data_IF_647946592533
#
_entry.id   IF_647946592533
#
_cell.length_a   1.000
_cell.length_b   1.000
_cell.length_c   1.000
_cell.angle_alpha   90.00
_cell.angle_beta   90.00
_cell.angle_gamma   90.00
#
_symmetry.space_group_name_H-M   'P 1'
#
loop_
_entity.id
_entity.type
_entity.pdbx_description
1 polymer ?
#
# COMPACT_ATOMS: atom_id res chain seq x y z
N UNK A 1 -32.08 2.46 22.57
CA UNK A 1 -31.42 1.98 23.83
C UNK A 1 -31.03 0.46 24.05
N UNK A 2 -32.48 -0.35 23.72
CA UNK A 2 -31.92 -2.00 23.56
C UNK A 2 -30.60 -2.71 23.10
N UNK A 3 -30.67 -2.10 21.88
CA UNK A 3 -29.07 -2.10 21.44
C UNK A 3 -27.45 -1.79 21.95
N UNK A 4 -27.45 -0.73 22.20
CA UNK A 4 -26.52 -0.53 23.92
C UNK A 4 -26.70 -1.59 24.90
N UNK A 5 -27.33 -2.28 25.48
CA UNK A 5 -27.96 -2.77 27.01
C UNK A 5 -27.48 -4.28 26.24
N UNK A 6 -27.67 -4.92 24.90
CA UNK A 6 -27.53 -6.05 24.23
C UNK A 6 -25.50 -6.10 23.62
N UNK A 7 -25.72 -4.71 22.98
CA UNK A 7 -23.49 -4.28 23.08
C UNK A 7 -22.63 -4.45 24.44
N UNK A 8 -23.14 -4.29 25.49
CA UNK A 8 -22.60 -4.12 26.75
C UNK A 8 -22.94 -5.13 27.03
N UNK A 9 -23.74 -6.04 27.23
CA UNK A 9 -23.86 -7.59 27.46
C UNK A 9 -22.96 -8.72 26.22
N UNK A 10 -22.26 -8.53 25.08
CA UNK A 10 -21.74 -8.63 24.02
C UNK A 10 -22.59 -9.48 23.43
N UNK A 11 -23.71 -9.54 23.13
CA UNK A 11 -24.55 -10.47 22.34
C UNK A 11 -25.02 -9.44 21.15
N UNK A 12 -23.93 -9.15 20.43
CA UNK A 12 -23.46 -8.11 19.12
C UNK A 12 -24.58 -8.67 18.37
N UNK A 13 -25.35 -10.11 17.92
CA UNK A 13 -26.23 -10.46 16.83
C UNK A 13 -27.89 -9.46 17.36
N UNK A 14 -27.94 -9.66 18.39
CA UNK A 14 -29.34 -8.65 18.88
C UNK A 14 -29.20 -7.61 18.99
N UNK A 15 -27.75 -6.89 19.05
CA UNK A 15 -27.28 -5.48 18.87
C UNK A 15 -27.54 -4.80 18.10
N UNK A 16 -27.12 -5.48 16.19
CA UNK A 16 -27.28 -5.41 14.97
C UNK A 16 -29.11 -5.40 15.15
N UNK A 17 -29.47 -6.17 15.35
CA UNK A 17 -30.87 -6.27 15.05
C UNK A 17 -31.59 -5.06 15.37
N UNK A 18 -31.43 -4.91 17.19
CA UNK A 18 -32.02 -3.72 18.08
C UNK A 18 -31.44 -2.47 16.99
N UNK A 19 -30.83 -2.51 16.80
CA UNK A 19 -29.89 -0.99 15.68
C UNK A 19 -30.77 -0.87 14.52
N UNK A 20 -30.28 -1.98 13.99
CA UNK A 20 -31.61 -1.74 12.50
C UNK A 20 -32.72 -1.27 12.35
N UNK A 21 -33.33 -1.63 13.46
CA UNK A 21 -34.60 -1.39 13.93
C UNK A 21 -34.95 0.43 14.18
N UNK A 22 -33.89 0.30 14.82
CA UNK A 22 -33.82 1.74 15.18
C UNK A 22 -33.73 2.99 13.91
N UNK A 23 -32.72 2.45 13.10
CA UNK A 23 -32.40 2.90 11.60
C UNK A 23 -33.66 2.89 10.64
N UNK A 24 -34.58 1.46 10.79
CA UNK A 24 -35.63 1.80 9.94
C UNK A 24 -36.91 2.46 10.04
N UNK A 25 -36.91 3.27 11.76
CA UNK A 25 -37.75 4.31 12.07
C UNK A 25 -37.64 5.31 11.28
N UNK A 26 -36.54 5.96 10.62
CA UNK A 26 -36.05 7.43 10.12
C UNK A 26 -36.53 7.90 11.11
N UNK A 27 -35.82 8.27 12.34
CA UNK A 27 -35.75 10.31 13.02
C UNK A 27 -35.15 10.60 11.78
N UNK A 28 -35.70 11.99 11.72
CA UNK A 28 -35.27 13.27 10.80
C UNK A 28 -34.13 13.59 11.48
N UNK A 29 -33.34 12.81 12.25
CA UNK A 29 -32.17 13.56 13.11
C UNK A 29 -30.78 12.90 12.70
N UNK A 30 -30.58 12.99 11.96
CA UNK A 30 -28.52 12.95 11.01
C UNK A 30 -27.82 12.42 12.49
N UNK A 31 -27.95 13.68 13.64
CA UNK A 31 -27.11 13.14 14.20
C UNK A 31 -26.89 11.67 15.55
N UNK A 32 -28.19 11.43 15.35
CA UNK A 32 -29.09 9.74 16.12
C UNK A 32 -28.37 8.91 15.20
N UNK A 33 -28.99 9.11 13.54
CA UNK A 33 -28.74 8.38 12.80
C UNK A 33 -27.09 8.15 12.66
N UNK A 34 -26.36 8.99 12.50
CA UNK A 34 -24.64 8.57 12.42
C UNK A 34 -24.26 7.66 13.55
N UNK A 35 -24.79 7.82 15.05
CA UNK A 35 -24.91 7.01 16.54
C UNK A 35 -25.09 5.64 16.13
N UNK A 36 -26.32 5.09 15.36
CA UNK A 36 -26.47 4.43 15.19
C UNK A 36 -25.89 3.08 14.48
N UNK A 37 -25.72 3.90 13.11
CA UNK A 37 -24.76 2.91 12.03
C UNK A 37 -23.48 3.27 12.89
N UNK A 38 -22.66 3.88 13.51
CA UNK A 38 -21.44 3.69 14.16
C UNK A 38 -21.59 2.44 14.94
N UNK A 39 -22.72 2.58 15.94
CA UNK A 39 -22.86 1.71 17.21
C UNK A 39 -22.74 0.25 16.25
N UNK A 40 -24.18 -0.05 15.45
CA UNK A 40 -24.21 -1.07 14.86
C UNK A 40 -22.68 -1.60 13.80
N UNK A 41 -22.10 -0.77 12.99
CA UNK A 41 -21.14 -1.10 12.62
C UNK A 41 -19.90 -1.70 13.61
N UNK A 42 -19.59 -1.39 14.95
CA UNK A 42 -18.97 -1.81 16.32
C UNK A 42 -19.49 -2.98 16.00
N UNK A 43 -20.98 -3.36 16.29
CA UNK A 43 -21.28 -4.99 16.88
C UNK A 43 -21.22 -5.96 15.50
N UNK A 44 -20.90 -5.53 14.29
CA UNK A 44 -20.65 -5.75 12.83
C UNK A 44 -18.86 -6.33 12.80
N UNK A 45 -18.25 -5.00 13.43
CA UNK A 45 -17.02 -5.26 13.43
C UNK A 45 -16.54 -6.51 14.70
N UNK A 46 -17.12 -6.46 15.80
CA UNK A 46 -16.87 -7.41 16.67
C UNK A 46 -17.41 -8.77 16.16
N UNK A 47 -18.08 -8.84 15.62
CA UNK A 47 -18.86 -10.24 14.65
C UNK A 47 -17.80 -10.84 13.36
N UNK A 48 -16.70 -10.15 13.16
CA UNK A 48 -15.96 -10.05 12.29
C UNK A 48 -16.34 -9.55 10.73
N UNK A 49 -17.40 -9.30 10.99
CA UNK A 49 -18.30 -8.85 9.12
C UNK A 49 -17.39 -7.52 8.94
N UNK A 50 -16.28 -7.25 9.18
CA UNK A 50 -15.69 -6.00 8.44
C UNK A 50 -15.81 -5.22 7.01
N UNK A 51 -16.57 -6.12 6.52
CA UNK A 51 -17.47 -5.24 5.07
C UNK A 51 -18.25 -4.22 5.41
N UNK A 52 -19.61 -5.34 6.35
CA UNK A 52 -20.99 -4.61 6.74
C UNK A 52 -20.52 -3.84 7.88
N UNK A 53 -19.34 -3.72 8.56
CA UNK A 53 -19.15 -2.39 9.71
C UNK A 53 -18.48 -1.05 9.12
N UNK A 54 -17.42 -1.28 7.71
CA UNK A 54 -17.30 -0.33 6.96
C UNK A 54 -18.36 -0.07 6.12
N UNK A 55 -19.40 -0.10 5.71
CA UNK A 55 -20.43 -0.09 5.29
C UNK A 55 -21.05 1.05 5.97
N UNK A 56 -21.00 0.49 7.52
CA UNK A 56 -22.06 1.76 8.23
C UNK A 56 -21.11 2.65 8.80
N UNK A 57 -19.35 2.10 8.71
CA UNK A 57 -18.75 3.75 9.21
C UNK A 57 -19.12 4.86 7.95
N UNK A 58 -18.96 4.46 6.66
CA UNK A 58 -19.08 5.26 5.23
C UNK A 58 -20.08 6.03 5.67
N UNK A 59 -21.69 5.33 5.86
CA UNK A 59 -22.78 6.40 6.31
C UNK A 59 -22.76 7.23 7.39
N UNK A 60 -22.52 6.48 8.75
CA UNK A 60 -21.97 7.30 9.89
C UNK A 60 -21.30 8.58 9.21
N UNK A 61 -19.82 8.71 8.48
CA UNK A 61 -19.39 9.54 8.25
C UNK A 61 -19.73 10.54 6.98
N UNK A 62 -20.93 10.05 6.49
CA UNK A 62 -21.70 10.43 5.40
C UNK A 62 -22.58 11.42 6.06
N UNK A 63 -23.48 11.13 7.02
CA UNK A 63 -24.24 11.78 8.06
C UNK A 63 -23.43 12.92 8.60
N UNK A 64 -22.28 12.65 9.23
CA UNK A 64 -21.42 13.21 10.32
C UNK A 64 -20.34 13.40 10.08
N UNK A 65 -19.41 14.32 9.31
CA UNK A 65 -18.31 13.74 8.76
C UNK A 65 -17.04 14.19 9.74
N UNK A 66 -17.66 14.73 10.44
CA UNK A 66 -16.70 15.19 11.97
C UNK A 66 -16.52 14.02 13.12
N UNK A 67 -17.41 12.69 12.74
CA UNK A 67 -17.75 11.77 13.88
C UNK A 67 -16.74 10.54 13.79
N UNK A 68 -15.32 11.30 14.65
CA UNK A 68 -14.05 10.99 15.30
C UNK A 68 -15.08 9.37 15.33
N UNK A 69 -15.49 8.44 16.37
CA UNK A 69 -15.95 7.45 16.25
C UNK A 69 -15.98 6.28 14.99
N UNK A 70 -16.81 7.18 14.04
CA UNK A 70 -16.47 6.28 12.81
C UNK A 70 -15.45 6.47 12.30
N UNK A 71 -14.89 7.23 12.12
CA UNK A 71 -13.37 7.47 11.18
C UNK A 71 -12.36 6.29 11.54
N UNK A 72 -12.61 6.44 12.90
CA UNK A 72 -11.53 5.01 13.39
C UNK A 72 -11.93 3.65 13.42
N UNK A 73 -13.53 3.12 13.42
CA UNK A 73 -14.13 2.18 12.81
C UNK A 73 -13.64 1.62 11.41
N UNK A 74 -13.93 2.60 10.58
CA UNK A 74 -13.54 2.83 8.79
C UNK A 74 -12.15 2.34 9.17
N UNK A 75 -10.78 3.02 9.37
CA UNK A 75 -9.71 2.61 9.78
C UNK A 75 -9.39 2.06 10.11
N UNK A 76 -10.20 1.32 10.98
CA UNK A 76 -9.88 -0.35 11.96
C UNK A 76 -10.38 -1.58 10.92
N UNK A 77 -11.17 -1.41 10.20
CA UNK A 77 -11.83 -2.22 9.04
C UNK A 77 -11.10 -2.18 7.70
N UNK A 78 -10.56 -1.10 7.37
CA UNK A 78 -9.59 -1.14 6.62
C UNK A 78 -8.06 -2.25 6.72
N UNK A 79 -7.84 -2.06 8.11
CA UNK A 79 -6.44 -2.93 8.94
C UNK A 79 -7.12 -4.59 8.38
N UNK A 80 -8.23 -4.69 8.97
CA UNK A 80 -8.58 -6.11 8.95
C UNK A 80 -9.10 -6.82 7.52
N UNK A 81 -9.38 -6.06 6.68
CA UNK A 81 -9.45 -6.43 5.23
C UNK A 81 -8.12 -6.31 4.32
N UNK A 82 -6.98 -6.28 5.30
CA UNK A 82 -5.54 -5.83 4.52
C UNK A 82 -5.57 -4.87 3.35
N UNK A 83 -6.26 -4.15 3.63
CA UNK A 83 -6.38 -2.73 2.95
C UNK A 83 -5.76 -1.18 3.00
N UNK A 84 -4.65 -1.56 3.74
CA UNK A 84 -3.76 -0.29 4.49
C UNK A 84 -3.95 1.07 3.58
N UNK A 85 -3.76 0.80 2.03
CA UNK A 85 -3.82 2.05 1.77
C UNK A 85 -5.32 2.80 2.06
N UNK A 86 -6.52 2.07 1.87
CA UNK A 86 -8.06 2.46 2.22
C UNK A 86 -7.27 2.78 4.80
N UNK A 87 -6.78 2.25 4.79
CA UNK A 87 -6.39 2.74 6.62
C UNK A 87 -6.07 3.99 6.78
N UNK A 88 -4.84 4.35 5.96
CA UNK A 88 -4.14 5.62 6.27
C UNK A 88 -5.00 6.92 5.60
N UNK A 89 -5.45 6.82 4.47
CA UNK A 89 -6.33 7.38 3.95
C UNK A 89 -7.53 7.99 5.03
N UNK A 90 -8.36 6.75 5.51
CA UNK A 90 -9.04 7.16 6.96
C UNK A 90 -8.78 7.78 8.04
N UNK A 91 -7.39 7.12 8.08
CA UNK A 91 -6.51 7.73 9.42
C UNK A 91 -6.43 9.37 8.98
N UNK A 92 -5.41 9.90 7.91
CA UNK A 92 -5.42 11.21 7.32
C UNK A 92 -6.37 11.85 7.52
N UNK A 93 -8.06 11.51 7.11
CA UNK A 93 -8.93 12.47 7.36
C UNK A 93 -9.26 12.76 8.52
N UNK A 94 -9.32 11.63 9.64
CA UNK A 94 -9.48 11.72 11.05
C UNK A 94 -8.41 12.79 11.46
N UNK A 95 -7.28 12.61 11.77
CA UNK A 95 -5.98 13.49 11.69
C UNK A 95 -6.41 14.91 11.26
N UNK A 96 -6.93 15.21 10.16
CA UNK A 96 -7.56 16.63 9.90
C UNK A 96 -8.72 16.92 10.81
N UNK A 97 -9.43 16.23 11.63
CA UNK A 97 -10.58 16.35 12.60
C UNK A 97 -9.65 16.70 13.80
N UNK A 98 -9.36 15.41 14.54
CA UNK A 98 -8.19 15.65 15.58
C UNK A 98 -6.49 15.28 15.67
N UNK A 99 -5.90 16.23 15.45
CA UNK A 99 -4.44 15.51 14.90
C UNK A 99 -3.71 15.51 16.08
N UNK A 100 -4.11 15.13 17.09
CA UNK A 100 -3.64 14.37 18.19
C UNK A 100 -4.32 12.84 18.83
N UNK A 101 -5.42 12.57 18.08
CA UNK A 101 -6.09 11.33 17.95
C UNK A 101 -4.97 10.25 18.38
N UNK A 102 -4.45 9.85 19.12
CA UNK A 102 -3.74 8.60 19.63
C UNK A 102 -4.14 7.34 18.84
N UNK A 103 -4.93 6.59 18.70
CA UNK A 103 -5.50 5.61 17.87
C UNK A 103 -5.22 6.04 16.32
N UNK A 104 -5.69 7.16 16.07
CA UNK A 104 -5.47 7.16 14.59
C UNK A 104 -4.12 7.13 14.21
N UNK A 105 -2.91 7.85 15.14
CA UNK A 105 -1.84 7.96 14.75
C UNK A 105 -0.85 6.83 14.96
N UNK A 106 -1.34 6.34 15.38
CA UNK A 106 -0.66 4.08 15.78
C UNK A 106 -1.19 3.43 15.14
N UNK A 107 -2.86 3.90 14.81
CA UNK A 107 -3.23 3.20 13.33
C UNK A 107 -2.57 3.23 11.70
N UNK A 108 -2.15 4.74 11.61
CA UNK A 108 -1.35 4.89 10.37
C UNK A 108 -0.04 4.19 10.34
N UNK A 109 0.35 4.69 11.19
CA UNK A 109 1.89 4.07 11.31
C UNK A 109 1.87 2.79 11.51
N UNK A 110 0.97 1.96 11.95
CA UNK A 110 0.78 0.62 11.91
C UNK A 110 0.31 -0.02 10.36
N UNK A 111 -0.24 0.75 9.88
CA UNK A 111 -0.88 0.61 8.27
C UNK A 111 0.23 0.97 7.30
N UNK A 112 1.32 1.82 7.51
CA UNK A 112 2.54 2.44 6.55
C UNK A 112 3.29 1.29 6.37
N UNK A 113 3.61 0.67 7.90
CA UNK A 113 4.98 -0.07 7.87
C UNK A 113 4.10 -1.80 7.35
N UNK A 114 2.80 -2.02 7.44
CA UNK A 114 2.33 -3.12 6.92
C UNK A 114 2.03 -3.21 5.21
N UNK A 115 1.96 -2.10 4.82
CA UNK A 115 1.64 -1.61 3.70
C UNK A 115 2.98 -1.80 2.97
N UNK A 116 4.28 -1.17 3.04
CA UNK A 116 5.61 -1.57 3.03
C UNK A 116 6.29 -2.86 2.83
N UNK A 117 5.85 -4.07 4.18
CA UNK A 117 6.03 -5.59 4.25
C UNK A 117 5.37 -5.90 3.20
N UNK A 118 4.34 -5.65 3.22
CA UNK A 118 3.05 -6.61 1.82
C UNK A 118 3.69 -6.29 0.55
N UNK A 119 3.87 -4.80 0.06
CA UNK A 119 4.81 -4.92 -1.29
C UNK A 119 5.85 -4.90 -1.39
N UNK A 120 7.04 -5.12 -0.24
CA UNK A 120 7.93 -6.51 -0.60
C UNK A 120 7.76 -7.93 -0.52
N UNK A 121 6.78 -8.37 0.54
CA UNK A 121 6.71 -9.94 -0.01
C UNK A 121 5.81 -10.31 -2.11
N UNK A 122 4.98 -9.19 -2.28
CA UNK A 122 4.57 -9.36 -3.62
C UNK A 122 5.43 -9.03 -4.56
N UNK A 123 6.49 -8.29 -4.33
CA UNK A 123 7.79 -7.92 -5.27
C UNK A 123 8.28 -9.12 -5.40
N UNK A 124 8.85 -10.11 -4.25
CA UNK A 124 9.95 -11.03 -3.63
C UNK A 124 9.19 -12.44 -4.84
N UNK A 125 8.08 -11.96 -4.27
CA UNK A 125 7.10 -13.85 -5.11
C UNK A 125 7.13 -13.21 -6.84
N UNK A 126 6.55 -12.30 -6.86
CA UNK A 126 6.96 -12.24 -8.61
C UNK A 126 8.06 -12.39 -8.98
N UNK A 127 9.43 -11.67 -8.41
CA UNK A 127 10.38 -11.81 -8.71
C UNK A 127 11.01 -13.50 -8.92
N UNK A 128 10.70 -14.26 -8.06
CA UNK A 128 10.99 -15.69 -8.09
C UNK A 128 10.04 -16.27 -9.05
N UNK A 129 8.96 -15.94 -9.28
CA UNK A 129 8.40 -16.50 -10.44
C UNK A 129 9.03 -16.16 -11.74
N UNK A 130 9.85 -15.62 -11.92
CA UNK A 130 10.52 -14.89 -13.08
C UNK A 130 11.83 -15.20 -13.16
N UNK A 131 12.15 -16.20 -11.86
CA UNK A 131 13.76 -16.66 -12.03
C UNK A 131 15.10 -14.93 -11.75
N UNK A 132 14.22 -13.78 -11.38
CA UNK A 132 15.18 -12.67 -11.38
C UNK A 132 15.52 -12.57 -10.01
N UNK A 133 16.88 -12.36 -9.61
CA UNK A 133 17.78 -12.12 -8.75
C UNK A 133 17.38 -10.80 -7.84
N UNK A 134 16.83 -10.75 -6.92
CA UNK A 134 17.12 -9.33 -5.72
C UNK A 134 18.52 -9.26 -5.33
N UNK A 135 18.66 -8.14 -4.94
CA UNK A 135 20.01 -7.66 -3.81
C UNK A 135 18.99 -6.46 -3.32
N UNK A 136 19.26 -7.01 -1.99
CA UNK A 136 18.89 -5.46 -1.02
C UNK A 136 20.56 -5.04 -0.97
N UNK A 137 19.90 -3.70 -1.01
CA UNK A 137 21.48 -3.06 -0.48
C UNK A 137 21.51 -2.92 1.17
N UNK A 138 22.35 -3.25 1.87
CA UNK A 138 22.74 -2.78 3.34
C UNK A 138 22.38 -1.49 3.66
N UNK A 139 21.23 -1.15 4.35
CA UNK A 139 21.33 0.44 4.41
C UNK A 139 22.45 0.26 5.96
N UNK A 140 22.94 1.68 5.42
CA UNK A 140 24.29 2.07 6.11
C UNK A 140 23.62 2.64 7.59
N UNK A 141 22.92 1.66 8.69
CA UNK A 141 22.73 2.20 9.91
C UNK A 141 22.58 0.56 10.11
N UNK A 142 24.13 0.47 10.56
CA UNK A 142 24.41 -0.34 12.01
C UNK A 142 24.74 0.34 13.04
N UNK A 143 23.96 0.69 13.65
CA UNK A 143 23.79 0.88 15.32
C UNK A 143 22.72 1.02 16.22
N UNK A 144 22.72 -0.87 16.84
CA UNK A 144 22.31 -1.45 17.95
C UNK A 144 20.58 -1.29 18.46
N UNK A 145 20.11 -2.09 17.31
CA UNK A 145 18.93 -3.49 18.67
C UNK A 145 19.11 -4.62 18.28
N UNK A 146 20.06 -5.46 19.11
CA UNK A 146 19.93 -6.68 19.55
C UNK A 146 18.71 -7.55 18.93
N UNK A 147 18.39 -8.27 18.55
CA UNK A 147 18.37 -9.80 18.07
C UNK A 147 16.90 -10.15 17.76
N UNK A 148 16.55 -10.56 16.77
CA UNK A 148 15.49 -11.10 16.72
C UNK A 148 14.75 -11.42 15.20
N UNK A 149 15.20 -10.84 14.42
CA UNK A 149 15.11 -11.65 13.18
C UNK A 149 16.19 -11.83 12.07
N UNK A 150 16.53 -13.39 12.53
CA UNK A 150 17.49 -14.32 11.83
C UNK A 150 17.12 -14.75 10.54
N UNK A 151 17.84 -14.48 9.28
CA UNK A 151 18.31 -15.34 8.27
C UNK A 151 16.58 -16.12 7.60
N UNK A 152 16.43 -15.76 6.60
CA UNK A 152 15.74 -16.26 5.38
C UNK A 152 16.82 -16.34 4.67
N UNK A 153 18.01 -17.11 4.92
CA UNK A 153 18.87 -17.75 3.39
C UNK A 153 17.85 -19.45 2.76
N UNK A 154 17.91 -18.14 1.26
CA UNK A 154 17.77 -19.48 0.51
C UNK A 154 19.01 -19.26 -0.53
N UNK A 155 20.06 -20.21 -0.09
CA UNK A 155 21.46 -20.83 -0.34
C UNK A 155 20.06 -21.66 -1.27
N UNK A 156 20.04 -21.77 -2.54
CA UNK A 156 19.77 -22.46 -3.74
C UNK A 156 19.42 -22.63 -4.91
N UNK A 157 20.34 -22.44 -5.96
CA UNK A 157 19.93 -22.44 -7.31
C UNK A 157 20.22 -20.92 -7.94
N UNK A 158 21.13 -20.51 -8.20
CA UNK A 158 21.42 -20.06 -9.79
C UNK A 158 22.77 -20.41 -10.36
N UNK A 159 22.42 -20.51 -11.88
CA UNK A 159 23.94 -21.37 -12.45
C UNK A 159 24.18 -19.36 -13.19
N UNK A 160 25.57 -19.11 -13.30
CA UNK A 160 25.83 -17.80 -13.93
C UNK A 160 25.94 -17.37 -15.10
N UNK A 161 24.54 -16.52 -15.34
CA UNK A 161 24.36 -16.58 -16.26
C UNK A 161 25.21 -14.66 -16.93
N UNK A 162 25.42 -14.47 -18.24
CA UNK A 162 26.23 -13.75 -18.63
C UNK A 162 26.49 -12.22 -18.12
N UNK A 163 25.33 -11.93 -17.35
CA UNK A 163 25.73 -10.62 -17.09
C UNK A 163 25.63 -10.58 -15.90
N UNK A 164 26.10 -10.14 -14.42
CA UNK A 164 25.69 -10.26 -13.12
C UNK A 164 24.87 -9.33 -12.77
N UNK A 165 24.21 -9.05 -13.48
CA UNK A 165 22.88 -7.89 -13.65
C UNK A 165 21.94 -8.22 -12.67
N UNK A 166 21.39 -7.41 -11.51
CA UNK A 166 20.95 -7.80 -10.22
C UNK A 166 19.34 -6.21 -10.11
N UNK A 167 18.44 -6.97 -9.46
CA UNK A 167 17.43 -6.14 -9.20
C UNK A 167 17.75 -5.48 -7.77
N UNK A 168 18.02 -3.95 -7.34
CA UNK A 168 18.46 -3.43 -6.18
C UNK A 168 16.86 -2.65 -5.67
N UNK A 169 17.00 -2.69 -4.42
CA UNK A 169 15.81 -2.30 -3.97
C UNK A 169 16.59 -1.49 -2.72
N UNK A 170 16.02 0.08 -2.88
CA UNK A 170 16.54 1.30 -2.03
C UNK A 170 15.81 0.58 -0.76
N UNK A 171 16.27 2.25 0.50
CA UNK A 171 15.61 1.82 1.69
C UNK A 171 14.46 3.09 1.37
N UNK A 172 14.22 3.66 0.77
CA UNK A 172 13.12 4.38 0.47
C UNK A 172 11.37 2.93 0.13
N UNK A 173 12.53 2.22 -0.86
CA UNK A 173 11.07 0.85 -0.78
C UNK A 173 11.04 0.95 -2.19
N UNK A 174 12.17 1.93 -3.22
CA UNK A 174 11.90 2.31 -4.75
C UNK A 174 12.98 0.89 -5.35
N UNK A 175 12.81 0.34 -6.29
CA UNK A 175 13.38 -0.64 -7.05
C UNK A 175 14.35 0.18 -8.28
N UNK A 176 15.22 -0.24 -8.16
CA UNK A 176 16.35 0.17 -9.64
C UNK A 176 16.44 -1.37 -10.39
N UNK A 177 16.43 -1.54 -11.64
CA UNK A 177 16.10 -2.27 -12.66
C UNK A 177 17.47 -2.34 -13.63
N UNK A 178 18.20 -3.31 -13.68
CA UNK A 178 19.22 -3.74 -15.04
C UNK A 178 17.98 -3.44 -16.06
N UNK A 179 18.53 -2.63 -17.23
CA UNK A 179 17.78 -2.68 -18.07
C UNK A 179 18.58 -2.49 -19.58
N UNK A 180 17.93 -3.54 -20.40
CA UNK A 180 19.00 -3.59 -21.62
C UNK A 180 18.64 -2.72 -22.84
N UNK A 181 18.74 -1.79 -23.63
CA UNK A 181 18.40 -1.85 -24.55
C UNK A 181 19.27 -2.27 -26.03
N UNK A 182 18.25 -2.71 -27.03
CA UNK A 182 17.90 -3.93 -28.45
C UNK A 182 18.17 -2.54 -29.44
N UNK A 183 18.87 -2.64 -30.18
CA UNK A 183 19.07 -2.03 -31.74
C UNK A 183 19.08 -2.84 -32.84
N UNK A 184 18.28 -3.99 -32.54
CA UNK A 184 18.16 -4.98 -34.28
C UNK A 184 18.92 -4.38 -35.47
N UNK A 185 18.29 -3.14 -35.99
CA UNK A 185 18.69 -3.04 -37.31
C UNK A 185 20.01 -2.90 -37.20
N UNK A 186 20.61 -2.23 -36.13
CA UNK A 186 22.16 -2.00 -35.95
C UNK A 186 22.95 -3.18 -35.47
N UNK A 187 22.46 -3.72 -34.88
CA UNK A 187 23.19 -5.16 -33.89
C UNK A 187 23.84 -4.28 -32.59
N UNK A 188 23.17 -3.39 -32.55
CA UNK A 188 23.73 -2.76 -31.16
C UNK A 188 22.76 -3.35 -29.72
N UNK A 189 23.97 -2.95 -28.80
CA UNK A 189 23.13 -2.78 -27.79
C UNK A 189 24.14 -1.90 -26.24
N UNK A 190 23.11 -1.31 -25.69
CA UNK A 190 23.58 -0.48 -24.41
C UNK A 190 22.64 -1.27 -23.33
N UNK A 191 23.21 -0.98 -21.94
CA UNK A 191 23.18 -1.60 -20.94
C UNK A 191 22.93 -0.31 -19.77
N UNK A 192 21.86 -0.04 -19.00
CA UNK A 192 21.91 0.61 -18.13
C UNK A 192 21.82 -0.04 -16.87
N UNK A 193 23.24 0.13 -16.01
CA UNK A 193 23.46 -0.80 -14.86
C UNK A 193 21.89 -0.80 -14.41
N UNK A 194 21.92 0.81 -13.37
CA UNK A 194 20.54 0.98 -12.05
C UNK A 194 19.85 2.03 -13.14
N UNK A 195 18.60 1.90 -13.60
CA UNK A 195 17.24 1.95 -13.84
C UNK A 195 16.37 2.46 -12.50
N UNK A 196 16.30 3.42 -12.40
CA UNK A 196 15.08 3.51 -10.78
C UNK A 196 13.78 3.48 -11.60
N UNK A 197 12.68 2.98 -10.99
CA UNK A 197 11.39 2.86 -11.54
C UNK A 197 10.74 4.14 -11.72
N UNK A 198 11.33 5.59 -10.86
CA UNK A 198 10.60 6.25 -11.10
C UNK A 198 11.07 7.49 -12.04
N UNK A 199 12.15 7.05 -12.44
CA UNK A 199 12.90 7.23 -13.96
C UNK A 199 11.83 7.70 -14.99
N UNK A 200 11.65 8.60 -16.27
CA UNK A 200 11.42 7.59 -17.21
C UNK A 200 12.23 7.51 -18.56
N UNK A 201 12.24 6.88 -19.18
CA UNK A 201 12.61 6.14 -20.11
C UNK A 201 13.33 7.45 -21.27
N UNK A 202 12.13 8.08 -21.59
CA UNK A 202 12.85 9.31 -21.92
C UNK A 202 13.85 10.72 -21.64
N UNK A 203 14.58 10.23 -19.90
CA UNK A 203 15.00 10.82 -19.71
C UNK A 203 16.78 10.26 -19.65
N UNK A 204 16.61 8.93 -19.57
CA UNK A 204 17.60 8.14 -20.00
C UNK A 204 17.80 7.85 -20.98
N UNK A 205 17.25 8.27 -22.39
CA UNK A 205 17.40 8.04 -24.02
C UNK A 205 17.83 9.68 -24.14
N UNK A 206 17.49 10.35 -23.60
CA UNK A 206 18.10 11.90 -23.76
C UNK A 206 19.45 12.02 -23.46
N UNK A 207 19.82 11.31 -22.72
CA UNK A 207 21.23 11.26 -21.89
C UNK A 207 22.17 10.18 -22.64
N UNK A 208 21.42 9.08 -23.40
CA UNK A 208 22.33 8.10 -24.02
C UNK A 208 22.59 8.48 -25.17
N UNK A 209 21.53 9.61 -26.14
CA UNK A 209 22.18 10.30 -27.60
C UNK A 209 22.26 11.43 -27.59
N UNK A 210 22.56 12.21 -26.39
CA UNK A 210 23.02 13.48 -26.63
C UNK A 210 24.30 13.55 -27.39
N UNK A 211 24.95 12.82 -27.77
CA UNK A 211 25.81 12.44 -28.36
C UNK A 211 25.37 11.96 -29.54
N UNK A 212 25.15 11.75 -30.81
CA UNK A 212 25.10 11.18 -32.49
C UNK A 212 25.50 9.63 -32.06
N UNK A 213 25.47 8.53 -31.82
CA UNK A 213 26.13 7.22 -31.84
C UNK A 213 26.94 6.90 -33.57
N UNK A 214 28.13 6.69 -33.34
CA UNK A 214 28.95 6.29 -34.72
C UNK A 214 28.24 5.69 -35.71
N UNK A 215 27.13 4.78 -34.98
CA UNK A 215 26.71 3.61 -36.11
C UNK A 215 25.40 4.45 -36.47
N UNK A 216 25.24 5.39 -36.01
CA UNK A 216 22.95 6.17 -36.81
C UNK A 216 23.89 7.15 -37.86
N UNK A 217 24.35 6.71 -39.18
CA UNK A 217 24.68 7.75 -39.95
C UNK A 217 23.41 8.45 -40.51
N UNK A 218 22.43 7.29 -40.33
CA UNK A 218 21.28 8.41 -40.83
C UNK A 218 20.19 9.24 -39.84
N UNK A 219 20.77 9.65 -38.89
CA UNK A 219 20.61 10.21 -37.50
C UNK A 219 19.27 9.79 -36.92
N UNK A 220 18.72 8.80 -36.73
CA UNK A 220 17.54 8.34 -37.13
C UNK A 220 17.45 7.96 -35.56
N UNK A 221 18.52 8.03 -34.47
CA UNK A 221 18.26 7.68 -33.03
C UNK A 221 18.41 8.86 -32.57
N UNK A 222 16.98 9.77 -32.73
CA UNK A 222 16.75 11.14 -31.93
C UNK A 222 15.65 10.90 -30.64
N UNK A 223 15.87 11.51 -29.11
CA UNK A 223 14.88 11.00 -28.18
C UNK A 223 13.40 11.17 -29.12
N UNK A 224 13.60 12.05 -29.59
CA UNK A 224 12.05 12.54 -29.83
C UNK A 224 11.22 11.43 -31.15
N UNK A 225 12.14 10.93 -32.07
CA UNK A 225 11.82 9.70 -32.70
C UNK A 225 11.61 8.43 -32.77
N UNK A 226 12.09 8.04 -31.13
CA UNK A 226 12.41 6.40 -30.74
C UNK A 226 10.97 6.15 -30.18
N UNK A 227 10.63 5.46 -30.16
CA UNK A 227 9.58 4.44 -29.44
C UNK A 227 10.03 3.26 -28.83
N UNK A 228 10.03 2.84 -27.58
CA UNK A 228 10.47 2.05 -26.48
C UNK A 228 9.44 1.25 -25.97
#
# INVERSE_FOLDING_TARGET
NEGNEYFREKDYKKAIIAYTEGLKKQCGDPELSAVLHTNRGAAHFYLGNYRSALSDAVQAKKLKPTHLKAIIRGALCHMELKNFSGAIAWCEEGLQIDSKEKKLVDLRAKADKLKVIIKAVWLVAYLCERNIKLVLEPSNEEEGISDGLAEMSLDGFCPDSATGAKVHLDADGNLTWPVLFLYPEHKQTDFIEAFHENSRFIDHLMVMFAELPPWDLERKYLPSNLEV
#
